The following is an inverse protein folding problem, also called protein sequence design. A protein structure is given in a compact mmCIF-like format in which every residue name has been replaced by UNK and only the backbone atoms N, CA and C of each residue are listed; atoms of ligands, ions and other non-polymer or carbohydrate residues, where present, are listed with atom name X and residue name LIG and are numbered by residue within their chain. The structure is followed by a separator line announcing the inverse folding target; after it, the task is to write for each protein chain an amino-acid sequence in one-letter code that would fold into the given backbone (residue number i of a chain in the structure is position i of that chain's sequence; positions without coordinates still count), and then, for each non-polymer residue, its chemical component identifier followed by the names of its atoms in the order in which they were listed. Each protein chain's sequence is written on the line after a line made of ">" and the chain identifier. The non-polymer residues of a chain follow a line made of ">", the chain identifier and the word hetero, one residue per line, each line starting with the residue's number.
data_IF_898747779863
#
_entry.id   IF_898747779863
#
_cell.length_a   1.000
_cell.length_b   1.000
_cell.length_c   1.000
_cell.angle_alpha   90.00
_cell.angle_beta   90.00
_cell.angle_gamma   90.00
#
_symmetry.space_group_name_H-M   'P 1'
#
loop_
_entity.id
_entity.type
_entity.pdbx_description
1 polymer ?
#
# COMPACT_ATOMS: atom_id res chain seq x y z
N UNK A 1 -22.68 -12.27 -5.24
CA UNK A 1 -21.60 -12.15 -4.33
C UNK A 1 -21.79 -12.42 -2.81
N UNK A 2 -21.19 -13.15 -2.49
CA UNK A 2 -21.57 -13.12 -0.97
C UNK A 2 -21.02 -11.72 -0.22
N UNK A 3 -21.80 -11.20 0.47
CA UNK A 3 -21.05 -10.19 1.22
C UNK A 3 -20.01 -10.44 2.24
N UNK A 4 -18.84 -10.11 2.06
CA UNK A 4 -18.13 -10.85 2.96
C UNK A 4 -18.03 -9.86 4.10
N UNK A 5 -17.77 -10.01 5.26
CA UNK A 5 -18.10 -9.61 6.48
C UNK A 5 -16.62 -8.88 7.13
N UNK A 6 -16.35 -7.46 7.54
CA UNK A 6 -15.36 -7.10 7.98
C UNK A 6 -14.78 -8.39 9.16
N UNK A 7 -15.67 -8.32 9.84
CA UNK A 7 -15.07 -9.36 11.06
C UNK A 7 -14.64 -10.82 10.72
N UNK A 8 -14.93 -11.05 9.03
CA UNK A 8 -14.87 -12.53 8.75
C UNK A 8 -13.46 -13.07 8.64
N UNK A 9 -12.58 -13.97 8.16
CA UNK A 9 -11.36 -14.22 8.07
C UNK A 9 -10.61 -14.61 6.50
N UNK A 10 -11.53 -12.98 6.00
CA UNK A 10 -11.26 -13.10 4.63
C UNK A 10 -9.94 -11.67 4.55
N UNK A 11 -9.53 -11.52 3.26
CA UNK A 11 -9.28 -10.22 3.30
C UNK A 11 -9.97 -9.11 3.48
N UNK A 12 -10.31 -8.16 4.12
CA UNK A 12 -11.55 -6.89 4.04
C UNK A 12 -10.92 -5.89 4.41
N UNK A 13 -11.24 -4.71 3.45
CA UNK A 13 -11.29 -3.46 3.99
C UNK A 13 -12.53 -2.78 4.24
N UNK A 14 -12.78 -1.40 4.78
CA UNK A 14 -14.12 -0.87 5.26
C UNK A 14 -13.37 0.82 4.81
N UNK A 15 -14.16 1.07 3.69
CA UNK A 15 -14.13 2.98 3.33
C UNK A 15 -14.67 3.69 4.17
N UNK A 16 -13.75 4.45 5.25
CA UNK A 16 -14.13 5.81 6.10
C UNK A 16 -14.71 6.46 5.70
N UNK A 17 -14.30 7.39 4.88
CA UNK A 17 -13.90 8.36 4.36
C UNK A 17 -13.16 8.49 3.13
N UNK A 18 -13.87 9.23 2.10
CA UNK A 18 -13.25 9.65 0.31
C UNK A 18 -13.09 11.50 0.35
N UNK A 19 -12.32 11.88 0.10
CA UNK A 19 -11.94 13.20 -0.34
C UNK A 19 -11.53 13.17 -1.67
N UNK A 20 -11.55 14.54 -2.44
CA UNK A 20 -10.80 14.87 -3.69
C UNK A 20 -10.15 16.48 -3.94
N UNK A 21 -9.48 16.86 -4.28
CA UNK A 21 -8.94 18.13 -4.49
C UNK A 21 -8.34 18.34 -6.03
N UNK A 22 -8.39 19.00 -6.75
CA UNK A 22 -7.65 19.76 -7.70
C UNK A 22 -6.34 20.41 -7.37
N UNK A 23 -5.03 19.93 -7.84
CA UNK A 23 -3.79 20.64 -7.50
C UNK A 23 -3.60 21.37 -8.77
N UNK A 24 -3.84 22.79 -8.70
CA UNK A 24 -3.25 23.31 -10.11
C UNK A 24 -2.13 23.77 -9.76
N UNK A 25 -0.62 22.93 -9.95
CA UNK A 25 -0.13 23.43 -10.04
C UNK A 25 1.02 24.74 -10.16
N UNK A 26 1.97 25.27 -9.31
CA UNK A 26 2.27 26.37 -8.98
C UNK A 26 3.28 26.75 -10.65
N UNK A 27 3.75 25.59 -11.10
CA UNK A 27 5.35 25.66 -11.58
C UNK A 27 5.29 25.29 -13.07
N UNK A 28 4.36 24.52 -13.69
CA UNK A 28 4.52 23.78 -14.83
C UNK A 28 2.66 23.89 -15.50
N UNK A 29 2.10 24.17 -16.64
CA UNK A 29 1.29 24.25 -16.82
C UNK A 29 0.22 22.56 -16.96
N UNK A 30 0.25 22.03 -15.71
CA UNK A 30 0.06 20.93 -15.52
C UNK A 30 -0.98 20.92 -14.01
N UNK A 31 -2.01 20.11 -14.16
CA UNK A 31 -3.14 20.03 -13.08
C UNK A 31 -2.88 18.58 -12.44
N UNK A 32 -3.17 18.13 -11.92
CA UNK A 32 -3.15 17.25 -10.69
C UNK A 32 -4.96 16.82 -10.27
N UNK A 33 -5.62 15.45 -10.46
CA UNK A 33 -6.44 15.16 -9.19
C UNK A 33 -5.55 14.21 -8.33
N UNK A 34 -5.99 14.92 -6.86
CA UNK A 34 -5.65 13.64 -5.94
C UNK A 34 -6.70 13.55 -5.07
N UNK A 35 -6.75 12.26 -4.98
CA UNK A 35 -7.65 11.58 -4.36
C UNK A 35 -7.22 11.00 -3.12
N UNK A 36 -8.10 11.21 -1.73
CA UNK A 36 -7.41 10.43 -0.75
C UNK A 36 -8.74 9.75 -0.39
N UNK A 37 -8.58 8.27 -0.08
CA UNK A 37 -9.49 7.53 0.38
C UNK A 37 -8.57 6.53 2.16
N UNK A 38 -9.60 7.37 2.98
CA UNK A 38 -8.98 6.74 4.57
C UNK A 38 -10.00 5.04 4.78
N UNK A 39 -9.00 4.51 4.72
CA UNK A 39 -9.84 2.41 5.50
C UNK A 39 -9.25 2.52 6.52
N UNK A 40 -10.00 1.33 6.96
CA UNK A 40 -9.62 0.71 7.79
C UNK A 40 -9.78 -1.02 7.52
N UNK A 41 -8.54 -1.41 8.24
CA UNK A 41 -8.10 -2.83 7.77
C UNK A 41 -9.07 -3.93 8.68
N UNK A 42 -9.45 -5.16 8.53
CA UNK A 42 -9.74 -5.90 9.01
C UNK A 42 -8.35 -6.68 9.90
N UNK A 43 -8.41 -7.61 10.99
CA UNK A 43 -7.63 -8.75 11.05
C UNK A 43 -6.86 -9.14 10.35
N UNK A 44 -7.47 -9.60 9.49
CA UNK A 44 -6.74 -10.33 8.58
C UNK A 44 -5.99 -9.54 7.51
N UNK A 45 -6.23 -8.34 6.56
CA UNK A 45 -5.89 -7.41 6.32
C UNK A 45 -4.38 -6.86 6.84
N UNK A 46 -4.80 -6.42 8.37
CA UNK A 46 -3.55 -5.79 9.23
C UNK A 46 -2.40 -6.85 9.40
N UNK A 47 -2.67 -7.90 9.62
CA UNK A 47 -1.93 -9.33 9.95
C UNK A 47 -1.25 -9.11 8.73
N UNK A 48 -1.56 -9.08 7.59
CA UNK A 48 -1.24 -9.59 5.97
C UNK A 48 -0.12 -8.02 6.59
N UNK A 49 -0.75 -7.07 6.55
CA UNK A 49 0.67 -5.77 6.03
C UNK A 49 1.61 -5.91 7.64
N UNK A 50 1.24 -6.34 8.59
CA UNK A 50 2.25 -6.63 9.83
C UNK A 50 3.60 -7.61 9.16
N UNK A 51 3.26 -8.56 8.80
CA UNK A 51 3.79 -9.70 8.35
C UNK A 51 4.24 -9.38 7.44
N UNK A 52 4.87 -8.19 6.87
CA UNK A 52 5.27 -7.78 5.52
C UNK A 52 6.27 -6.75 5.90
N UNK A 53 6.35 -6.03 6.86
CA UNK A 53 7.34 -5.60 7.45
C UNK A 53 8.69 -6.16 7.30
N UNK A 54 9.87 -5.52 7.26
CA UNK A 54 10.97 -6.44 6.93
C UNK A 54 11.88 -5.58 8.60
N UNK A 55 11.70 -6.39 9.46
CA UNK A 55 12.18 -6.10 10.36
C UNK A 55 13.68 -6.46 11.45
N UNK A 56 13.93 -7.66 10.01
CA UNK A 56 15.65 -7.56 9.47
C UNK A 56 16.48 -6.66 9.41
N UNK A 57 18.04 -6.12 10.12
CA UNK A 57 18.90 -5.34 9.49
C UNK A 57 19.71 -6.44 8.84
N UNK A 58 20.64 -5.96 8.02
CA UNK A 58 22.01 -6.83 7.27
C UNK A 58 23.15 -7.48 8.07
N UNK A 59 22.98 -6.91 9.85
CA UNK A 59 23.85 -7.28 10.83
C UNK A 59 22.73 -8.76 11.50
N UNK A 60 21.72 -9.58 11.28
CA UNK A 60 21.21 -10.64 10.88
C UNK A 60 21.45 -11.45 10.23
N UNK A 61 22.76 -11.30 9.77
CA UNK A 61 23.29 -12.23 9.17
C UNK A 61 24.89 -12.30 8.51
N UNK A 62 24.96 -13.30 8.84
CA UNK A 62 26.62 -13.71 8.69
C UNK A 62 27.40 -12.64 7.61
N UNK A 63 28.74 -12.29 7.56
CA UNK A 63 29.73 -11.25 6.73
C UNK A 63 29.93 -12.13 5.62
N UNK A 64 30.12 -11.68 4.51
CA UNK A 64 30.76 -12.21 3.30
C UNK A 64 29.25 -12.39 1.94
N UNK A 65 30.11 -13.24 1.09
CA UNK A 65 28.99 -13.84 0.06
C UNK A 65 27.56 -13.93 0.36
N UNK A 66 27.86 -15.20 1.01
CA UNK A 66 26.65 -16.33 1.63
C UNK A 66 25.74 -15.07 2.37
N UNK A 67 25.98 -14.52 3.57
CA UNK A 67 25.11 -13.65 3.97
C UNK A 67 24.62 -12.07 3.06
N UNK A 68 25.49 -12.12 2.30
CA UNK A 68 24.57 -10.60 1.29
C UNK A 68 23.85 -11.45 0.72
N UNK A 69 24.20 -12.75 -0.03
CA UNK A 69 22.60 -13.58 -0.79
C UNK A 69 21.50 -13.88 0.26
N UNK A 70 21.71 -14.18 1.53
CA UNK A 70 20.49 -14.65 2.12
C UNK A 70 19.90 -12.51 2.63
N UNK A 71 20.52 -12.04 2.65
CA UNK A 71 20.35 -10.23 2.85
C UNK A 71 19.06 -10.25 1.55
N UNK A 72 19.94 -10.30 0.55
CA UNK A 72 19.28 -9.91 -0.63
C UNK A 72 18.19 -10.38 -0.87
N UNK A 73 18.00 -12.02 -0.54
CA UNK A 73 16.77 -12.69 -0.74
C UNK A 73 15.53 -12.45 -0.11
N UNK A 74 16.01 -12.02 1.41
CA UNK A 74 15.02 -11.99 2.39
C UNK A 74 14.53 -10.42 2.14
N UNK A 75 15.12 -9.23 1.55
CA UNK A 75 14.58 -8.52 0.71
C UNK A 75 13.54 -8.44 0.01
N UNK A 76 13.87 -9.06 -0.74
CA UNK A 76 12.73 -9.58 -2.34
C UNK A 76 11.65 -10.10 -1.97
N UNK A 77 11.82 -11.04 -0.70
CA UNK A 77 10.52 -12.04 -0.14
C UNK A 77 9.74 -10.40 0.66
N UNK A 78 10.31 -9.96 1.58
CA UNK A 78 9.12 -8.81 2.16
C UNK A 78 8.68 -7.51 1.12
N UNK A 79 9.54 -7.33 0.39
CA UNK A 79 8.91 -6.34 -1.02
C UNK A 79 8.02 -7.59 -2.09
N UNK A 80 8.28 -8.58 -1.75
CA UNK A 80 7.02 -9.18 -2.68
C UNK A 80 5.65 -9.48 -1.58
N UNK A 81 5.64 -9.86 -0.60
CA UNK A 81 4.59 -9.75 0.68
C UNK A 81 4.06 -8.49 0.79
N UNK A 82 5.04 -6.95 0.46
CA UNK A 82 4.63 -5.68 0.92
C UNK A 82 3.50 -5.20 -0.54
N UNK A 83 3.93 -6.14 -1.73
CA UNK A 83 3.24 -5.64 -2.80
C UNK A 83 2.41 -6.48 -3.12
N UNK A 84 2.16 -7.69 -2.55
CA UNK A 84 0.70 -8.30 -2.67
C UNK A 84 -0.73 -7.81 -1.98
N UNK A 85 0.07 -7.41 -1.14
CA UNK A 85 -0.63 -6.76 -0.04
C UNK A 85 -0.95 -5.10 -0.46
N UNK A 86 -0.52 -4.40 -1.08
CA UNK A 86 -1.02 -3.13 -1.82
C UNK A 86 -1.81 -3.83 -3.14
N UNK A 87 -1.25 -4.85 -3.81
CA UNK A 87 -2.39 -5.22 -4.93
C UNK A 87 -4.05 -5.46 -4.04
N UNK A 88 -4.04 -6.13 -3.04
CA UNK A 88 -4.97 -6.76 -2.72
C UNK A 88 -5.97 -5.44 -2.21
N UNK A 89 -5.16 -4.52 -1.67
CA UNK A 89 -5.92 -3.14 -1.46
C UNK A 89 -6.39 -2.55 -2.71
N UNK A 90 -5.92 -2.35 -3.35
CA UNK A 90 -6.25 -1.63 -4.93
C UNK A 90 -6.88 -2.59 -5.93
N UNK A 91 -6.92 -3.80 -5.61
CA UNK A 91 -8.16 -4.91 -5.72
C UNK A 91 -9.61 -4.51 -5.03
N UNK A 92 -9.78 -4.42 -3.38
CA UNK A 92 -10.42 -3.72 -2.73
C UNK A 92 -11.28 -2.41 -3.25
N UNK A 93 -10.11 -1.47 -3.41
CA UNK A 93 -10.73 0.06 -4.06
C UNK A 93 -11.46 0.30 -5.43
N UNK A 94 -11.22 -1.59 -6.23
CA UNK A 94 -11.48 -0.88 -7.77
C UNK A 94 -10.22 0.00 -8.25
N UNK A 95 -9.47 -0.16 -7.66
CA UNK A 95 -8.53 1.15 -8.21
C UNK A 95 -7.43 0.40 -9.53
N UNK A 96 -7.51 0.81 -10.53
CA UNK A 96 -6.79 0.52 -11.57
C UNK A 96 -5.43 1.94 -11.89
N UNK A 97 -4.42 1.51 -11.81
CA UNK A 97 -3.18 2.60 -11.51
C UNK A 97 -2.31 2.35 -12.77
N UNK A 98 -2.69 3.55 -13.35
CA UNK A 98 -1.23 3.73 -14.84
C UNK A 98 0.23 4.54 -14.04
N UNK A 99 0.90 2.98 -13.86
CA UNK A 99 2.18 3.45 -13.42
C UNK A 99 2.73 4.75 -14.04
N UNK A 100 2.67 4.88 -15.13
CA UNK A 100 3.18 6.12 -16.34
C UNK A 100 2.74 7.24 -15.93
N UNK A 101 1.82 7.67 -15.57
CA UNK A 101 0.63 8.96 -15.24
C UNK A 101 0.70 9.13 -14.42
N UNK A 102 0.63 8.17 -12.85
CA UNK A 102 -0.19 7.96 -11.53
C UNK A 102 1.01 7.58 -10.22
N UNK A 103 0.68 8.12 -9.12
CA UNK A 103 1.43 7.98 -8.08
C UNK A 103 0.15 7.64 -7.03
N UNK A 104 0.18 6.31 -6.52
CA UNK A 104 -0.05 5.70 -5.07
C UNK A 104 0.46 5.65 -3.85
N UNK A 105 0.37 5.67 -2.95
CA UNK A 105 0.60 5.93 -1.78
C UNK A 105 0.18 5.59 -0.57
N UNK A 106 0.23 4.69 -0.37
CA UNK A 106 -0.76 3.84 1.44
C UNK A 106 -0.02 4.02 2.76
N UNK A 107 -0.26 4.47 3.13
CA UNK A 107 0.25 5.23 4.58
C UNK A 107 -0.62 4.88 5.94
N UNK A 108 0.20 4.38 7.15
CA UNK A 108 -0.69 4.03 7.86
C UNK A 108 -1.01 5.23 8.77
N UNK A 109 -2.39 5.80 9.42
CA UNK A 109 -2.47 6.96 10.03
C UNK A 109 -2.41 6.47 11.34
N UNK A 110 -3.26 5.76 11.83
CA UNK A 110 -3.69 5.25 13.34
C UNK A 110 -3.82 3.50 13.56
N UNK A 111 -3.07 3.15 13.94
CA UNK A 111 -3.64 1.46 14.15
C UNK A 111 -4.32 0.69 12.84
N UNK A 112 -5.26 0.32 12.51
CA UNK A 112 -5.54 -0.54 11.69
C UNK A 112 -6.28 0.77 10.65
N UNK A 113 -5.90 1.78 10.67
CA UNK A 113 -6.89 2.87 10.10
C UNK A 113 -5.42 3.23 8.84
N UNK A 114 -5.56 3.18 7.48
CA UNK A 114 -4.87 3.62 6.81
C UNK A 114 -5.70 4.93 5.28
N UNK A 115 -4.39 5.81 5.15
CA UNK A 115 -4.68 6.11 4.29
C UNK A 115 -4.35 6.12 2.94
N UNK A 116 -4.91 5.85 1.83
CA UNK A 116 -4.51 5.63 0.03
C UNK A 116 -5.02 7.24 -0.43
N UNK A 117 -3.50 7.12 -1.00
CA UNK A 117 -3.67 8.46 -2.00
C UNK A 117 -3.14 8.15 -3.27
N UNK A 118 -3.78 8.96 -3.94
CA UNK A 118 -3.91 8.44 -6.07
C UNK A 118 -3.72 10.02 -6.07
N UNK A 119 -2.94 10.00 -7.10
CA UNK A 119 -2.39 11.77 -7.68
C UNK A 119 -2.59 11.10 -8.92
N UNK A 120 -3.38 11.33 -10.10
CA UNK A 120 -3.52 11.58 -11.41
C UNK A 120 -3.51 12.81 -12.22
N UNK A 121 -2.05 13.00 -13.61
CA UNK A 121 -1.98 14.04 -13.87
C UNK A 121 -3.47 14.59 -14.74
N UNK A 122 -4.55 15.33 -15.01
CA UNK A 122 -4.81 15.70 -15.33
C UNK A 122 -5.38 16.96 -16.73
N UNK A 123 -4.11 17.04 -16.72
CA UNK A 123 -3.53 18.59 -18.02
C UNK A 123 -2.05 18.46 -17.42
#
# INVERSE_FOLDING_TARGET
>A
MASTRFEGNEFVIQVIAKGAFVDNGTYVDSSYLVEATTIRLNHVALNAWILSECFNTRDCYEDGEKGDAEWKAHKAEYEERRKTWKDQIFEALELEIDTENEGVSITQSQSEVFTVVRISKIA
#
